data_IF_953181943760
#
_entry.id   IF_953181943760
#
_cell.length_a   1.000
_cell.length_b   1.000
_cell.length_c   1.000
_cell.angle_alpha   90.00
_cell.angle_beta   90.00
_cell.angle_gamma   90.00
#
_symmetry.space_group_name_H-M   'P 1'
#
loop_
_entity.id
_entity.type
_entity.pdbx_description
1 polymer ?
#
# COMPACT_ATOMS: atom_id res chain seq x y z
N UNK A 1 -13.23 -7.80 -8.55
CA UNK A 1 -12.74 -8.15 -9.44
C UNK A 1 -12.12 -6.85 -10.70
N UNK A 2 -12.73 -6.01 -10.16
CA UNK A 2 -11.98 -4.54 -10.56
C UNK A 2 -11.77 -3.32 -8.80
N UNK A 3 -12.59 -3.91 -7.94
CA UNK A 3 -12.10 -2.86 -6.90
C UNK A 3 -11.02 -3.50 -6.29
N UNK A 4 -10.30 -4.55 -6.39
CA UNK A 4 -9.21 -5.21 -5.94
C UNK A 4 -8.22 -4.75 -6.54
N UNK A 5 -8.12 -4.74 -7.76
CA UNK A 5 -6.62 -4.01 -8.78
C UNK A 5 -6.83 -2.57 -8.07
N UNK A 6 -7.48 -1.71 -8.02
CA UNK A 6 -7.62 -0.38 -7.64
C UNK A 6 -7.40 -0.35 -6.00
N UNK A 7 -7.68 -1.04 -5.42
CA UNK A 7 -7.33 -0.94 -3.86
C UNK A 7 -5.70 -1.67 -3.58
N UNK A 8 -5.24 -2.82 -4.20
CA UNK A 8 -4.26 -2.88 -4.50
C UNK A 8 -3.27 -2.28 -4.78
N UNK A 9 -3.35 -1.31 -5.61
CA UNK A 9 -2.58 -0.77 -6.49
C UNK A 9 -2.47 0.77 -5.68
N UNK A 10 -3.22 0.99 -4.83
CA UNK A 10 -3.09 1.99 -3.86
C UNK A 10 -2.44 1.79 -2.74
N UNK A 11 -2.76 0.79 -2.07
CA UNK A 11 -2.25 0.61 -1.28
C UNK A 11 -0.43 -0.09 -1.30
N UNK A 12 -0.05 -0.30 -2.51
CA UNK A 12 1.38 -0.17 -3.11
C UNK A 12 1.85 1.14 -3.20
N UNK A 13 1.21 2.30 -3.18
CA UNK A 13 1.31 3.66 -3.47
C UNK A 13 1.52 3.80 -5.28
N UNK A 14 0.97 2.92 -5.92
CA UNK A 14 1.50 2.97 -7.71
C UNK A 14 0.44 3.90 -7.85
N UNK A 15 0.49 5.31 -8.58
CA UNK A 15 -0.28 6.38 -9.16
C UNK A 15 -0.31 5.27 -10.85
N UNK A 16 -1.03 6.46 -11.15
CA UNK A 16 -1.26 5.75 -12.92
C UNK A 16 0.11 6.00 -14.03
N UNK A 17 0.52 7.32 -13.57
CA UNK A 17 1.98 7.17 -14.19
C UNK A 17 3.31 6.32 -13.97
N UNK A 18 2.84 5.39 -12.31
CA UNK A 18 3.77 4.50 -12.34
C UNK A 18 3.58 3.05 -13.05
N UNK A 19 2.25 2.75 -12.67
CA UNK A 19 1.82 1.75 -13.87
C UNK A 19 1.69 1.85 -14.81
N UNK A 20 1.70 2.85 -15.86
CA UNK A 20 1.90 3.57 -17.08
C UNK A 20 3.20 2.81 -17.29
N UNK A 21 4.21 3.79 -17.07
CA UNK A 21 5.74 3.24 -17.09
C UNK A 21 5.78 1.74 -16.97
N UNK A 22 5.25 1.39 -15.95
CA UNK A 22 5.96 -0.53 -15.56
C UNK A 22 5.48 -1.16 -16.71
N UNK A 23 4.00 -0.78 -16.90
CA UNK A 23 3.15 -1.91 -17.79
C UNK A 23 3.67 -1.37 -19.61
N UNK A 24 4.61 0.28 -19.79
CA UNK A 24 4.32 0.33 -20.95
C UNK A 24 3.27 0.62 -21.85
N UNK A 25 2.41 1.23 -21.13
CA UNK A 25 1.07 1.61 -21.65
C UNK A 25 1.01 3.21 -21.31
N UNK A 26 -0.05 4.09 -22.08
CA UNK A 26 -0.46 5.12 -21.97
C UNK A 26 -0.84 5.73 -20.42
N UNK A 27 -0.53 6.53 -20.02
CA UNK A 27 -1.49 7.37 -18.39
C UNK A 27 -2.55 7.31 -18.10
N UNK A 28 -3.72 7.28 -19.37
CA UNK A 28 -5.07 7.36 -19.65
C UNK A 28 -5.85 6.26 -19.25
N UNK A 29 -4.75 5.06 -19.72
CA UNK A 29 -5.12 3.43 -19.62
C UNK A 29 -5.28 3.23 -18.34
N UNK A 30 -3.99 3.62 -17.61
CA UNK A 30 -3.83 3.46 -16.21
C UNK A 30 -5.10 3.75 -15.28
N UNK A 31 -4.67 5.00 -15.95
CA UNK A 31 -6.17 6.25 -14.69
C UNK A 31 -7.37 5.24 -14.99
N UNK A 32 -7.81 5.11 -16.03
CA UNK A 32 -8.99 3.88 -16.05
C UNK A 32 -8.95 2.73 -15.63
N UNK A 33 -7.99 1.77 -15.36
CA UNK A 33 -8.24 0.95 -14.25
C UNK A 33 -7.75 1.33 -13.02
N UNK A 34 -7.23 2.31 -12.18
CA UNK A 34 -6.78 3.06 -10.99
C UNK A 34 -8.63 3.00 -10.69
N UNK A 35 -9.43 3.80 -11.92
CA UNK A 35 -10.79 4.14 -11.55
C UNK A 35 -11.95 3.09 -11.51
N UNK A 36 -11.63 2.05 -11.71
CA UNK A 36 -12.55 1.38 -12.04
C UNK A 36 -13.26 0.97 -13.49
N UNK A 37 -12.62 2.15 -14.63
CA UNK A 37 -13.70 2.50 -15.38
C UNK A 37 -13.16 1.45 -16.73
N UNK A 38 -12.22 0.43 -16.78
CA UNK A 38 -11.56 -0.12 -17.73
C UNK A 38 -11.24 -1.28 -16.65
N UNK A 39 -11.17 -2.67 -16.98
CA UNK A 39 -10.14 -3.88 -16.65
C UNK A 39 -9.22 -3.64 -17.23
N UNK A 40 -7.87 -4.25 -16.30
CA UNK A 40 -6.43 -4.17 -16.72
C UNK A 40 -6.63 -5.41 -17.56
N UNK A 41 -5.49 -5.81 -17.80
CA UNK A 41 -5.26 -7.32 -18.72
C UNK A 41 -4.75 -8.09 -17.93
N UNK A 42 -5.28 -9.51 -18.14
CA UNK A 42 -5.03 -10.37 -16.57
C UNK A 42 -3.38 -10.68 -16.03
N UNK A 43 -2.17 -10.30 -17.25
CA UNK A 43 -0.85 -10.24 -16.68
C UNK A 43 -0.35 -9.39 -15.89
N UNK A 44 -1.27 -8.19 -15.76
CA UNK A 44 -0.88 -6.85 -15.42
C UNK A 44 -1.53 -6.92 -13.47
N UNK A 45 -3.17 -7.61 -14.12
CA UNK A 45 -3.85 -7.59 -12.56
C UNK A 45 -2.74 -8.77 -11.53
N UNK A 46 -2.27 -10.01 -12.26
CA UNK A 46 -1.11 -11.07 -11.65
C UNK A 46 -0.51 -10.44 -11.45
N UNK A 47 0.85 -9.35 -12.27
CA UNK A 47 2.09 -9.02 -11.40
C UNK A 47 1.39 -7.93 -10.40
N UNK A 48 0.53 -7.02 -10.30
CA UNK A 48 0.09 -6.36 -9.57
C UNK A 48 -0.57 -7.12 -7.70
N UNK A 49 -1.10 -8.35 -8.35
CA UNK A 49 -1.28 -9.06 -7.05
C UNK A 49 -0.08 -10.09 -6.32
N UNK A 50 0.67 -10.20 -7.12
CA UNK A 50 2.07 -10.60 -6.78
C UNK A 50 2.25 -9.38 -5.80
N UNK A 51 2.98 -8.54 -6.78
CA UNK A 51 3.42 -7.26 -5.72
C UNK A 51 2.69 -7.25 -4.38
N UNK A 52 1.63 -7.26 -3.95
CA UNK A 52 0.60 -7.04 -3.07
C UNK A 52 0.84 -8.34 -1.79
N UNK A 53 0.67 -9.59 -2.51
CA UNK A 53 0.95 -10.93 -1.88
C UNK A 53 2.30 -10.68 -1.39
N UNK A 54 3.38 -10.21 -1.65
CA UNK A 54 4.70 -9.55 -1.24
C UNK A 54 4.79 -8.67 -0.03
N UNK A 55 4.35 -7.56 -0.34
CA UNK A 55 4.00 -6.29 0.52
C UNK A 55 2.99 -7.01 1.88
N UNK A 56 2.72 -7.79 1.73
CA UNK A 56 1.80 -8.50 3.04
C UNK A 56 2.75 -9.71 3.87
N UNK A 57 3.20 -10.37 3.11
CA UNK A 57 4.19 -10.88 3.84
C UNK A 57 5.12 -10.36 4.52
N UNK A 58 6.15 -9.52 3.55
CA UNK A 58 6.76 -8.14 4.54
C UNK A 58 5.94 -7.56 5.42
N UNK A 59 5.18 -7.21 5.14
CA UNK A 59 4.76 -6.33 6.40
C UNK A 59 4.53 -7.62 7.81
N UNK A 60 3.92 -9.30 7.73
CA UNK A 60 3.40 -10.03 8.20
C UNK A 60 4.84 -10.05 9.02
N UNK A 61 6.17 -10.21 8.79
CA UNK A 61 7.62 -10.55 9.16
C UNK A 61 7.68 -9.71 10.09
N UNK A 62 7.58 -7.98 9.58
CA UNK A 62 7.70 -6.77 9.97
C UNK A 62 7.18 -6.93 11.60
N UNK A 63 5.54 -7.28 11.89
CA UNK A 63 4.72 -7.68 12.96
C UNK A 63 5.60 -8.80 13.72
N UNK A 64 5.85 -9.87 13.15
CA UNK A 64 6.72 -10.89 13.98
C UNK A 64 7.64 -10.50 14.39
N UNK A 65 8.90 -9.93 14.00
CA UNK A 65 9.73 -9.04 14.57
C UNK A 65 9.73 -7.72 15.41
N UNK A 66 8.60 -7.13 15.54
CA UNK A 66 8.14 -6.37 16.45
C UNK A 66 7.77 -6.97 17.43
N UNK A 67 6.67 -8.05 17.52
CA UNK A 67 6.15 -8.43 18.62
C UNK A 67 6.84 -9.27 19.34
N UNK A 68 8.03 -9.70 18.82
CA UNK A 68 9.23 -10.71 19.29
C UNK A 68 9.74 -9.70 20.34
N UNK A 69 10.07 -8.13 19.94
CA UNK A 69 10.75 -7.35 21.00
C UNK A 69 10.05 -6.87 22.01
N UNK A 70 9.32 -6.76 21.87
CA UNK A 70 7.93 -5.76 22.91
C UNK A 70 7.59 -4.41 23.10
N UNK A 71 8.43 -3.70 21.87
CA UNK A 71 9.33 -2.22 21.55
C UNK A 71 7.46 -2.04 21.00
N UNK A 72 6.59 -1.11 21.81
CA UNK A 72 5.31 -0.47 20.87
C UNK A 72 6.50 0.93 20.07
N UNK A 73 6.22 1.05 19.00
CA UNK A 73 7.08 2.00 17.79
C UNK A 73 5.99 2.98 18.12
N UNK A 74 6.28 4.20 18.84
CA UNK A 74 5.60 5.37 18.73
C UNK A 74 6.88 5.62 17.59
N UNK A 75 5.79 5.95 16.50
CA UNK A 75 6.61 6.65 15.47
C UNK A 75 5.48 7.84 15.09
N UNK A 76 5.93 9.06 14.96
CA UNK A 76 5.84 10.36 14.39
C UNK A 76 5.72 10.65 12.82
N UNK A 77 4.73 10.47 12.24
CA UNK A 77 4.41 11.48 10.72
C UNK A 77 4.95 12.37 10.79
N UNK A 78 6.10 12.87 9.71
CA UNK A 78 6.17 14.32 9.61
C UNK A 78 5.45 14.90 8.10
N UNK A 79 4.55 15.73 7.54
CA UNK A 79 4.65 15.91 6.19
C UNK A 79 5.26 16.52 5.57
N UNK A 80 6.00 17.23 6.24
CA UNK A 80 6.88 17.93 5.41
C UNK A 80 8.19 16.95 5.19
N UNK A 81 8.41 15.59 5.98
CA UNK A 81 9.59 14.57 5.07
C UNK A 81 8.96 14.56 3.85
N UNK A 82 10.36 14.37 2.63
CA UNK A 82 10.36 13.68 1.03
C UNK A 82 9.78 12.60 1.14
N UNK A 83 9.76 11.84 2.14
CA UNK A 83 9.45 10.11 1.99
C UNK A 83 7.66 10.50 2.44
N UNK A 84 7.11 10.82 3.15
CA UNK A 84 5.81 11.36 3.53
C UNK A 84 4.98 10.78 2.69
N UNK A 85 5.35 10.79 1.65
CA UNK A 85 3.98 10.05 0.36
C UNK A 85 4.00 9.19 -0.12
N UNK A 86 5.15 8.38 0.61
CA UNK A 86 5.93 6.88 0.70
C UNK A 86 5.30 6.04 2.14
N UNK A 87 5.44 7.00 2.95
CA UNK A 87 5.09 6.27 4.08
C UNK A 87 4.09 6.66 4.70
N UNK A 88 3.11 7.61 4.21
CA UNK A 88 1.60 7.67 4.79
C UNK A 88 0.53 6.37 4.01
N UNK A 89 0.93 5.79 3.30
CA UNK A 89 0.22 4.16 2.56
C UNK A 89 0.40 3.12 3.38
N UNK A 90 1.99 3.14 3.71
CA UNK A 90 2.32 1.93 4.74
C UNK A 90 1.52 2.14 6.24
N UNK A 91 1.90 3.42 6.47
CA UNK A 91 1.26 3.42 8.19
C UNK A 91 -0.05 3.23 7.68
N UNK A 92 -0.83 3.77 7.06
CA UNK A 92 -2.49 3.58 6.70
C UNK A 92 -2.94 1.88 7.01
N UNK A 93 -1.36 1.42 5.74
CA UNK A 93 -1.57 -0.21 5.92
C UNK A 93 -1.31 -1.09 7.17
N UNK A 94 0.27 -0.48 7.86
CA UNK A 94 0.24 -1.22 9.08
C UNK A 94 -1.15 -1.15 10.10
N UNK A 95 -1.69 0.56 10.02
CA UNK A 95 -2.83 0.57 11.00
C UNK A 95 -4.18 -0.40 10.68
N UNK A 96 -4.75 -0.56 9.97
CA UNK A 96 -5.25 -1.27 9.03
C UNK A 96 -5.13 -3.05 9.42
N UNK A 97 -4.13 -3.33 9.61
CA UNK A 97 -3.94 -4.83 9.56
C UNK A 97 -3.81 -4.47 11.66
N UNK A 98 -3.24 -3.53 12.35
CA UNK A 98 -3.20 -3.89 13.81
C UNK A 98 -4.80 -3.73 14.38
N UNK A 99 -5.36 -3.37 13.46
CA UNK A 99 -7.16 -3.19 13.78
C UNK A 99 -7.50 -4.38 13.43
N UNK A 100 -7.25 -5.27 11.91
CA UNK A 100 -7.47 -6.25 12.24
C UNK A 100 -8.06 -7.42 13.16
N UNK A 101 -5.99 -7.41 13.78
CA UNK A 101 -5.81 -8.28 14.95
C UNK A 101 -5.94 -7.98 16.19
N UNK A 102 -7.03 -6.99 16.53
CA UNK A 102 -7.38 -6.36 17.59
C UNK A 102 -5.90 -5.68 18.50
N UNK A 103 -4.97 -5.65 17.76
CA UNK A 103 -3.55 -5.01 18.51
C UNK A 103 -3.95 -3.29 18.92
N UNK A 104 -3.97 -2.90 19.89
CA UNK A 104 -4.15 -1.42 20.67
C UNK A 104 -3.33 -0.16 19.52
N UNK A 105 -3.04 0.40 18.53
CA UNK A 105 -2.52 1.74 17.92
C UNK A 105 -2.65 2.60 17.89
N UNK A 106 -1.74 3.56 18.00
CA UNK A 106 -1.94 5.17 17.92
C UNK A 106 -1.12 5.68 17.19
N UNK A 107 -2.28 6.61 16.44
CA UNK A 107 -1.76 7.12 15.28
C UNK A 107 -1.01 8.22 15.68
N UNK A 108 0.03 9.09 16.05
CA UNK A 108 -0.01 10.60 16.00
C UNK A 108 0.66 11.30 14.96
N UNK A 109 -0.09 12.47 14.60
CA UNK A 109 0.95 12.97 14.11
C UNK A 109 1.09 14.27 14.49
N UNK A 110 2.22 14.91 13.83
CA UNK A 110 2.92 16.25 14.55
C UNK A 110 1.98 17.33 14.11
N UNK A 111 1.73 18.42 14.79
CA UNK A 111 0.81 19.39 14.83
C UNK A 111 1.87 20.15 14.50
#
# INVERSE_FOLDING_TARGET
MLADFSLQSSLLGLNAADLARKFEVQERTARRWITGRATPPEPVIEQVQESFESFLQSLGSMIELLDDNEEIYAHILDPEQAEYKHMRPLVQAIYLLCSLYQIETEITFKQ
#
